data_IF_902615554100
#
_entry.id   IF_902615554100
#
_cell.length_a   1.000
_cell.length_b   1.000
_cell.length_c   1.000
_cell.angle_alpha   90.00
_cell.angle_beta   90.00
_cell.angle_gamma   90.00
#
_symmetry.space_group_name_H-M   'P 1'
#
loop_
_entity.id
_entity.type
_entity.pdbx_description
1 polymer ?
#
# COMPACT_ATOMS: atom_id res chain seq x y z
N UNK A 1 11.99 -20.71 -1.33
CA UNK A 1 13.02 -20.48 -2.20
C UNK A 1 13.85 -19.56 -1.35
N UNK A 2 15.42 -19.95 -0.99
CA UNK A 2 15.97 -18.51 -0.55
C UNK A 2 17.09 -18.24 -1.37
N UNK A 3 17.32 -16.87 -1.95
CA UNK A 3 18.81 -16.13 -2.65
C UNK A 3 19.69 -15.58 -1.56
N UNK A 4 20.80 -16.26 -1.66
CA UNK A 4 21.74 -15.65 -1.16
C UNK A 4 22.73 -14.81 -1.97
N UNK A 5 22.86 -13.91 -1.52
CA UNK A 5 24.33 -13.11 -2.08
C UNK A 5 25.16 -12.37 -1.28
N UNK A 6 26.35 -11.87 -1.68
CA UNK A 6 27.56 -11.09 -1.22
C UNK A 6 27.10 -9.82 -1.15
N UNK A 7 27.09 -8.89 0.37
CA UNK A 7 26.94 -7.34 0.24
C UNK A 7 28.03 -6.73 -0.71
N UNK A 8 27.24 -5.58 -0.83
CA UNK A 8 28.49 -3.97 -1.65
C UNK A 8 28.29 -3.53 -0.42
N UNK A 9 29.49 -2.34 -1.10
CA UNK A 9 29.23 -1.04 -0.15
C UNK A 9 27.95 -0.17 -0.37
N UNK A 10 27.39 -0.31 -1.86
CA UNK A 10 26.27 0.23 -1.60
C UNK A 10 24.67 -0.48 -0.86
N UNK A 11 24.67 -1.72 -0.53
CA UNK A 11 23.91 -2.12 0.33
C UNK A 11 24.04 -2.04 2.03
N UNK A 12 25.43 -1.47 2.55
CA UNK A 12 25.71 -1.34 3.74
C UNK A 12 26.64 -0.06 4.13
N UNK A 13 25.79 1.00 4.03
CA UNK A 13 26.81 2.47 4.17
C UNK A 13 27.20 3.08 5.42
N UNK A 14 27.00 2.09 6.21
CA UNK A 14 27.79 2.43 7.64
C UNK A 14 29.09 1.41 7.97
N UNK A 15 28.81 -0.05 7.18
CA UNK A 15 30.29 -1.06 7.18
C UNK A 15 31.42 -0.34 6.78
N UNK A 16 32.12 -0.83 7.63
CA UNK A 16 33.79 -0.40 7.42
C UNK A 16 34.27 -1.74 6.06
N UNK A 17 34.76 -1.27 5.26
CA UNK A 17 35.22 -2.49 4.14
C UNK A 17 36.13 -3.52 4.13
N UNK A 18 36.64 -3.97 5.92
CA UNK A 18 36.98 -5.19 6.35
C UNK A 18 35.64 -5.64 7.05
N UNK A 19 34.56 -5.30 7.21
CA UNK A 19 33.23 -6.27 7.72
C UNK A 19 32.64 -6.55 6.17
N UNK A 20 32.44 -5.93 5.22
CA UNK A 20 31.82 -6.33 4.15
C UNK A 20 31.49 -7.88 4.32
N UNK A 21 32.97 -8.32 3.70
CA UNK A 21 33.30 -9.61 3.12
C UNK A 21 32.48 -10.64 4.60
N UNK A 22 32.50 -9.88 5.89
CA UNK A 22 31.79 -10.93 6.77
C UNK A 22 29.92 -11.05 6.73
N UNK A 23 29.45 -10.28 5.79
CA UNK A 23 28.18 -9.81 5.49
C UNK A 23 27.30 -10.46 4.30
N UNK A 24 25.85 -11.43 4.85
CA UNK A 24 25.46 -11.82 3.77
C UNK A 24 24.10 -11.54 3.53
N UNK A 25 23.78 -11.28 2.59
CA UNK A 25 22.04 -11.32 2.36
C UNK A 25 21.46 -12.10 2.11
N UNK A 26 19.95 -12.51 2.65
CA UNK A 26 19.51 -13.51 2.81
C UNK A 26 17.87 -12.52 1.99
N UNK A 27 17.49 -13.20 0.68
CA UNK A 27 16.00 -13.15 0.46
C UNK A 27 15.33 -14.07 0.20
N UNK A 28 14.15 -13.52 0.63
CA UNK A 28 12.70 -14.78 0.39
C UNK A 28 12.24 -14.45 -0.27
N UNK A 29 11.71 -15.57 -1.26
CA UNK A 29 11.52 -15.43 -2.43
C UNK A 29 9.77 -15.16 -2.60
N UNK A 30 9.48 -14.19 -1.95
CA UNK A 30 8.36 -13.33 -1.56
C UNK A 30 8.62 -11.97 -1.50
N UNK A 31 9.72 -12.07 -0.49
CA UNK A 31 9.80 -10.17 0.13
C UNK A 31 10.59 -9.16 -0.79
N UNK A 32 10.03 -8.75 -1.77
CA UNK A 32 10.34 -7.65 -2.64
C UNK A 32 9.37 -6.53 -2.24
N UNK A 33 8.34 -6.86 -1.27
CA UNK A 33 7.30 -5.92 -0.80
C UNK A 33 8.23 -4.95 0.28
N UNK A 34 8.71 -3.99 -0.15
CA UNK A 34 9.11 -3.39 1.21
C UNK A 34 7.65 -3.05 2.51
N UNK A 35 7.59 -3.89 3.38
CA UNK A 35 6.19 -3.08 4.61
C UNK A 35 7.87 -2.45 5.05
N UNK A 36 7.59 -1.31 4.71
CA UNK A 36 8.06 -0.52 6.30
C UNK A 36 7.00 -0.62 7.27
N UNK A 37 7.48 -1.32 8.19
CA UNK A 37 6.61 -1.29 9.86
C UNK A 37 6.73 0.07 10.04
N UNK A 38 6.14 0.98 10.03
CA UNK A 38 5.41 2.14 11.52
C UNK A 38 4.27 1.64 11.98
N UNK A 39 4.53 1.24 13.08
CA UNK A 39 3.83 0.89 13.68
C UNK A 39 2.57 1.97 13.81
N UNK A 40 1.37 2.08 13.21
CA UNK A 40 0.03 2.24 13.81
C UNK A 40 -1.16 1.40 13.39
N UNK A 41 -1.78 0.41 13.91
CA UNK A 41 -2.93 -0.17 13.61
C UNK A 41 -2.47 -1.57 12.83
N UNK A 42 -3.46 -2.85 13.97
CA UNK A 42 -3.34 -4.00 13.31
C UNK A 42 -3.81 -4.41 12.01
N UNK A 43 -3.49 -4.13 11.33
CA UNK A 43 -4.03 -4.84 9.66
C UNK A 43 -3.39 -6.18 10.00
N UNK A 44 -4.38 -7.65 10.55
CA UNK A 44 -4.56 -8.46 9.69
C UNK A 44 -3.88 -8.98 8.70
N UNK A 45 -2.59 -9.80 8.47
CA UNK A 45 -3.12 -10.29 6.93
C UNK A 45 -3.74 -11.31 6.77
N UNK A 46 -4.79 -10.99 6.41
CA UNK A 46 -5.79 -12.32 5.77
C UNK A 46 -5.63 -12.09 3.97
N UNK A 47 -5.05 -13.58 4.16
CA UNK A 47 -4.72 -13.86 2.48
C UNK A 47 -6.06 -14.00 1.91
N UNK A 48 -7.30 -13.64 2.10
CA UNK A 48 -8.32 -13.67 1.27
C UNK A 48 -8.04 -12.58 0.03
N UNK A 49 -8.87 -12.57 -0.78
CA UNK A 49 -8.54 -11.21 -2.28
C UNK A 49 -9.99 -10.54 -1.82
N UNK A 50 -9.10 -9.03 -0.73
CA UNK A 50 -9.96 -8.20 -0.62
C UNK A 50 -9.98 -7.28 -1.12
N UNK A 51 -10.50 -7.49 -2.47
CA UNK A 51 -11.02 -6.52 -2.77
C UNK A 51 -12.46 -6.16 -2.98
N UNK A 52 -13.26 -4.84 -2.87
CA UNK A 52 -14.46 -4.90 -2.93
C UNK A 52 -14.80 -4.61 -5.32
N UNK A 53 -15.38 -5.01 -5.33
CA UNK A 53 -16.28 -5.43 -6.28
C UNK A 53 -17.69 -4.09 -6.52
N UNK A 54 -16.98 -3.15 -7.34
CA UNK A 54 -18.53 -2.56 -7.50
C UNK A 54 -18.77 -1.33 -9.02
N UNK A 55 -19.57 -1.70 -9.71
CA UNK A 55 -19.69 -1.07 -11.26
C UNK A 55 -18.27 -1.40 -12.10
N UNK A 56 -17.70 -2.50 -11.90
CA UNK A 56 -16.26 -2.66 -12.78
C UNK A 56 -15.14 -2.57 -12.00
N UNK A 57 -15.57 -1.99 -10.83
CA UNK A 57 -14.04 -1.69 -10.11
C UNK A 57 -13.64 -2.62 -9.33
N UNK A 58 -12.15 -3.09 -8.49
CA UNK A 58 -11.79 -3.86 -7.59
C UNK A 58 -11.41 -2.52 -6.96
N UNK A 59 -11.68 -2.32 -5.90
CA UNK A 59 -11.14 -1.35 -4.55
C UNK A 59 -10.91 -2.40 -3.71
N UNK A 60 -9.36 -1.05 -3.37
CA UNK A 60 -8.71 -1.70 -1.68
C UNK A 60 -8.84 -0.59 -1.25
N UNK A 61 -9.00 -1.26 0.11
CA UNK A 61 -9.14 -0.08 1.24
C UNK A 61 -7.35 0.46 1.45
N UNK A 62 -7.28 1.99 1.33
CA UNK A 62 -5.99 2.63 1.73
C UNK A 62 -6.75 3.93 2.52
N UNK A 63 -5.27 4.39 2.97
CA UNK A 63 -5.34 6.11 3.43
C UNK A 63 -4.17 6.90 2.79
N UNK A 64 -4.87 8.13 2.59
CA UNK A 64 -3.83 8.73 2.18
C UNK A 64 -3.62 9.87 3.22
N UNK A 65 -2.33 10.28 3.61
CA UNK A 65 -1.59 11.32 3.91
C UNK A 65 -1.08 12.31 3.23
N UNK A 66 -1.20 12.22 2.43
CA UNK A 66 -0.84 13.50 1.60
C UNK A 66 -2.03 13.73 0.91
N UNK A 67 -1.82 14.92 -0.08
CA UNK A 67 -3.26 16.00 -0.87
C UNK A 67 -3.58 15.08 -2.09
N UNK A 68 -4.75 14.44 -1.99
CA UNK A 68 -5.76 13.26 -2.58
C UNK A 68 -7.14 13.83 -2.28
N UNK A 69 -7.95 13.79 -3.39
CA UNK A 69 -9.19 14.25 -3.68
C UNK A 69 -10.24 12.99 -3.65
N UNK A 70 -11.45 12.75 -3.21
CA UNK A 70 -12.36 12.18 -3.35
C UNK A 70 -12.99 11.95 -4.66
N UNK A 71 -13.22 11.16 -6.07
CA UNK A 71 -14.05 11.48 -7.11
C UNK A 71 -15.22 11.49 -6.96
N UNK A 72 -16.08 10.78 -6.01
CA UNK A 72 -17.31 10.73 -5.73
C UNK A 72 -18.12 12.16 -5.07
N UNK A 73 -17.35 12.77 -4.54
CA UNK A 73 -18.04 14.70 -4.11
C UNK A 73 -16.99 15.45 -4.09
N UNK A 74 -15.31 15.50 -4.54
CA UNK A 74 -14.49 16.23 -4.70
C UNK A 74 -13.78 16.67 -3.56
N UNK A 75 -14.70 16.02 -2.31
CA UNK A 75 -13.60 16.48 -1.02
C UNK A 75 -12.28 15.98 -0.76
N UNK A 76 -11.55 16.68 0.08
CA UNK A 76 -10.05 15.94 0.58
C UNK A 76 -10.64 14.34 0.99
N UNK A 77 -9.51 13.79 0.64
CA UNK A 77 -9.56 12.59 1.30
C UNK A 77 -8.56 12.07 1.63
N UNK A 78 -7.79 12.98 1.95
CA UNK A 78 -6.88 13.03 3.13
C UNK A 78 -6.48 13.48 4.35
N UNK A 79 -5.55 12.98 4.82
CA UNK A 79 -5.03 14.08 6.34
C UNK A 79 -4.20 13.63 6.75
N UNK A 80 -3.16 14.64 7.17
CA UNK A 80 -1.19 13.99 7.65
C UNK A 80 -1.53 13.44 9.30
N UNK A 81 -2.62 13.10 10.14
CA UNK A 81 -2.66 12.16 11.42
C UNK A 81 -3.26 11.26 11.15
N UNK A 82 -4.59 11.22 11.31
CA UNK A 82 -5.90 10.27 11.06
C UNK A 82 -6.28 10.67 9.48
N UNK A 83 -6.10 10.17 8.38
CA UNK A 83 -6.69 9.97 7.13
C UNK A 83 -8.00 9.75 7.12
N UNK A 84 -9.04 10.04 6.21
CA UNK A 84 -10.48 9.14 6.40
C UNK A 84 -10.43 7.84 5.69
N UNK A 85 -11.22 6.43 6.20
CA UNK A 85 -11.27 5.57 5.33
C UNK A 85 -11.40 6.07 3.55
N UNK A 86 -10.67 5.30 2.93
CA UNK A 86 -10.51 5.39 1.60
C UNK A 86 -10.64 4.26 0.42
N UNK A 87 -10.61 4.04 -0.68
CA UNK A 87 -10.97 2.77 -1.51
C UNK A 87 -9.98 3.62 -2.57
N UNK A 88 -9.21 2.82 -2.96
CA UNK A 88 -8.42 2.82 -4.29
C UNK A 88 -8.81 1.55 -5.31
N UNK A 89 -9.38 1.88 -6.67
CA UNK A 89 -9.01 1.31 -7.52
C UNK A 89 -8.14 0.82 -8.06
N UNK A 90 -8.11 -0.60 -8.04
CA UNK A 90 -6.41 -1.53 -8.64
C UNK A 90 -6.46 -1.10 -10.26
N UNK A 91 -7.35 -0.84 -10.99
CA UNK A 91 -7.62 -0.90 -12.04
C UNK A 91 -7.34 0.42 -12.95
N UNK A 92 -8.26 1.30 -12.27
CA UNK A 92 -8.01 2.78 -12.79
C UNK A 92 -7.63 3.90 -11.67
N UNK A 93 -6.84 3.83 -10.72
CA UNK A 93 -6.69 4.42 -9.65
C UNK A 93 -7.33 5.67 -9.14
N UNK A 94 -9.11 5.09 -9.49
CA UNK A 94 -9.98 5.90 -9.53
C UNK A 94 -10.30 6.07 -7.37
N UNK A 95 -10.27 7.19 -6.76
CA UNK A 95 -10.19 7.06 -5.56
C UNK A 95 -11.45 7.57 -4.81
N UNK A 96 -12.09 7.04 -3.88
CA UNK A 96 -13.07 7.46 -3.04
C UNK A 96 -12.99 7.52 -1.94
N UNK A 97 -14.08 7.79 -0.58
CA UNK A 97 -14.42 7.44 0.98
C UNK A 97 -14.97 6.11 0.33
N UNK A 98 -14.49 5.58 1.58
CA UNK A 98 -15.35 4.10 1.81
C UNK A 98 -16.79 4.35 2.29
N UNK A 99 -17.00 5.58 3.00
CA UNK A 99 -18.79 5.65 3.04
C UNK A 99 -19.72 5.66 1.77
N UNK A 100 -19.04 6.14 0.63
CA UNK A 100 -20.02 6.06 -0.40
C UNK A 100 -20.19 4.48 -0.89
N UNK A 101 -19.31 3.63 -0.88
CA UNK A 101 -19.62 2.07 -1.15
C UNK A 101 -20.41 1.79 0.03
N UNK A 102 -20.29 1.72 1.43
CA UNK A 102 -20.96 1.46 2.19
C UNK A 102 -22.37 1.85 2.27
N UNK A 103 -22.72 3.11 1.95
CA UNK A 103 -23.96 3.65 1.64
C UNK A 103 -24.72 3.12 0.41
N UNK A 104 -23.91 2.48 -0.37
CA UNK A 104 -24.75 2.11 -1.15
C UNK A 104 -24.86 3.65 -2.48
N UNK A 105 -23.95 4.76 -2.41
CA UNK A 105 -24.21 5.71 -3.56
C UNK A 105 -24.23 5.82 -4.44
N UNK A 106 -24.74 6.73 -5.49
CA UNK A 106 -24.35 6.38 -6.90
C UNK A 106 -23.56 6.83 -7.44
N UNK A 107 -22.67 7.91 -6.92
CA UNK A 107 -22.09 8.81 -7.10
C UNK A 107 -20.59 8.49 -8.16
N UNK A 108 -20.61 7.42 -8.27
CA UNK A 108 -18.80 7.00 -8.95
C UNK A 108 -19.32 5.64 -9.91
N UNK A 109 -18.52 6.37 -11.31
CA UNK A 109 -18.96 5.89 -12.57
C UNK A 109 -18.11 4.89 -12.81
N UNK A 110 -18.75 3.85 -14.07
CA UNK A 110 -18.17 2.34 -13.86
C UNK A 110 -16.57 2.74 -13.92
N UNK A 111 -15.79 1.60 -13.95
CA UNK A 111 -14.51 1.40 -14.30
C UNK A 111 -14.44 1.45 -15.92
N UNK A 112 -13.40 1.85 -16.51
CA UNK A 112 -12.83 2.50 -17.55
C UNK A 112 -11.66 1.39 -17.52
#
# INVERSE_FOLDING_TARGET
LFHVRPVTQGDVYRAETEEIPKIFQILYANEGECRKDLEVESVQPAEKTNFLNHKGHEFIPTLYHFPANCEACAKPLWHVFKPPPALECRRCHVKCHRDHLDKKEELIAPCK
#
